data_IF_849515364035
#
_entry.id   IF_849515364035
#
_cell.length_a   1.000
_cell.length_b   1.000
_cell.length_c   1.000
_cell.angle_alpha   90.00
_cell.angle_beta   90.00
_cell.angle_gamma   90.00
#
_symmetry.space_group_name_H-M   'P 1'
#
loop_
_entity.id
_entity.type
_entity.pdbx_description
1 polymer ?
#
# COMPACT_ATOMS: atom_id res chain seq x y z
N UNK A 1 24.83 0.83 -49.66
CA UNK A 1 24.38 1.32 -47.92
C UNK A 1 22.59 1.88 -47.98
N UNK A 2 22.06 0.57 -47.72
CA UNK A 2 20.62 0.88 -47.65
C UNK A 2 19.82 -0.09 -47.04
N UNK A 3 20.83 -0.80 -46.56
CA UNK A 3 20.04 -2.10 -45.28
C UNK A 3 19.80 -1.54 -43.79
N UNK A 4 20.90 -0.71 -43.58
CA UNK A 4 21.33 -0.16 -42.12
C UNK A 4 19.62 0.66 -41.59
N UNK A 5 19.20 1.40 -42.45
CA UNK A 5 17.98 2.12 -42.41
C UNK A 5 16.66 1.30 -42.01
N UNK A 6 16.42 0.27 -42.88
CA UNK A 6 14.78 -0.95 -42.39
C UNK A 6 15.32 -0.84 -41.76
N UNK A 7 16.44 -1.96 -40.94
CA UNK A 7 16.97 -2.69 -39.68
C UNK A 7 16.42 -1.45 -38.51
N UNK A 8 16.77 -0.12 -38.92
CA UNK A 8 16.13 0.97 -37.90
C UNK A 8 15.21 1.14 -37.58
N UNK A 9 14.55 0.96 -38.72
CA UNK A 9 13.11 1.56 -38.87
C UNK A 9 12.46 0.04 -38.37
N UNK A 10 12.43 -1.09 -38.31
CA UNK A 10 11.71 -2.06 -37.93
C UNK A 10 12.15 -2.50 -36.00
N UNK A 11 13.62 -1.47 -35.94
CA UNK A 11 13.50 -1.47 -34.12
C UNK A 11 12.64 -0.93 -33.73
N UNK A 12 12.47 0.69 -34.53
CA UNK A 12 12.00 1.83 -34.15
C UNK A 12 10.55 1.32 -33.63
N UNK A 13 9.81 0.06 -34.84
CA UNK A 13 8.63 -0.11 -34.69
C UNK A 13 8.25 -0.81 -33.55
N UNK A 14 8.68 -2.07 -33.46
CA UNK A 14 9.32 -2.63 -32.10
C UNK A 14 9.20 -1.96 -30.83
N UNK A 15 10.09 -1.05 -30.93
CA UNK A 15 9.96 0.06 -29.13
C UNK A 15 8.66 0.37 -29.55
N UNK A 16 8.38 1.00 -30.52
CA UNK A 16 6.89 1.68 -30.95
C UNK A 16 5.71 0.87 -29.81
N UNK A 17 5.59 -0.73 -30.58
CA UNK A 17 4.67 -1.68 -30.19
C UNK A 17 5.02 -1.99 -28.83
N UNK A 18 5.84 -2.10 -27.98
CA UNK A 18 6.07 -2.48 -26.36
C UNK A 18 5.85 -1.25 -25.61
N UNK A 19 6.00 0.21 -25.80
CA UNK A 19 5.87 1.18 -25.55
C UNK A 19 4.11 1.09 -25.37
N UNK A 20 3.56 0.76 -26.71
CA UNK A 20 2.08 0.63 -26.58
C UNK A 20 1.25 -0.23 -25.64
N UNK A 21 1.87 -1.46 -25.47
CA UNK A 21 1.76 -2.77 -24.89
C UNK A 21 1.84 -2.02 -23.13
N UNK A 22 2.73 -1.66 -22.99
CA UNK A 22 2.95 -1.09 -21.69
C UNK A 22 2.20 -0.05 -21.04
N UNK A 23 1.82 0.92 -22.30
CA UNK A 23 0.45 2.06 -21.78
C UNK A 23 -1.42 1.22 -21.70
N UNK A 24 -1.09 0.36 -22.56
CA UNK A 24 -2.52 -0.37 -22.54
C UNK A 24 -2.50 -1.32 -21.23
N UNK A 25 -1.43 -1.97 -20.73
CA UNK A 25 -1.24 -3.14 -19.61
C UNK A 25 -1.69 -1.48 -18.21
N UNK A 26 -1.00 -0.58 -18.28
CA UNK A 26 -1.26 0.69 -17.36
C UNK A 26 -2.81 1.15 -17.44
N UNK A 27 -3.38 1.15 -18.54
CA UNK A 27 -4.87 1.70 -18.40
C UNK A 27 -5.79 0.62 -18.24
N UNK A 28 -5.42 -1.07 -17.98
CA UNK A 28 -6.01 -2.10 -17.92
C UNK A 28 -5.94 -2.43 -16.26
N UNK A 29 -5.46 -1.00 -15.37
CA UNK A 29 -5.84 -1.59 -14.27
C UNK A 29 -6.87 -1.29 -13.56
N UNK A 30 -7.51 -1.97 -13.80
CA UNK A 30 -9.39 -1.94 -13.28
C UNK A 30 -9.27 -0.70 -11.87
N UNK A 31 -9.62 0.56 -12.41
CA UNK A 31 -9.77 1.58 -10.78
C UNK A 31 -11.10 0.64 -10.07
N UNK A 32 -10.46 -0.03 -9.10
CA UNK A 32 -11.54 -0.37 -8.11
C UNK A 32 -11.59 0.94 -7.82
N UNK A 33 -12.94 1.10 -7.32
CA UNK A 33 -13.58 2.39 -7.13
C UNK A 33 -12.93 2.64 -5.42
N UNK A 34 -12.78 3.70 -5.18
CA UNK A 34 -12.53 4.22 -3.87
C UNK A 34 -13.07 3.16 -2.82
N UNK A 35 -14.17 3.42 -2.69
CA UNK A 35 -15.21 2.87 -1.79
C UNK A 35 -14.99 1.88 -1.64
N UNK A 36 -14.78 0.52 -2.43
CA UNK A 36 -14.72 -1.29 -2.68
C UNK A 36 -12.72 -1.21 -1.81
N UNK A 37 -12.64 0.05 -1.91
CA UNK A 37 -11.14 -0.08 -1.84
C UNK A 37 -10.70 -0.01 -0.13
N UNK A 38 -11.62 0.53 0.40
CA UNK A 38 -11.78 1.09 1.83
C UNK A 38 -12.41 0.04 2.26
N UNK A 39 -13.62 -0.35 1.88
CA UNK A 39 -14.34 -1.82 2.34
C UNK A 39 -13.09 -2.97 2.52
N UNK A 40 -12.57 -3.19 1.51
CA UNK A 40 -11.53 -4.16 1.43
C UNK A 40 -10.36 -3.63 2.54
N UNK A 41 -9.67 -2.55 2.53
CA UNK A 41 -8.40 -2.53 3.83
C UNK A 41 -9.67 -2.54 5.36
N UNK A 42 -10.86 -2.12 5.52
CA UNK A 42 -11.56 -2.30 6.44
C UNK A 42 -11.39 -3.28 6.84
N UNK A 43 -11.97 -4.55 5.78
CA UNK A 43 -11.84 -5.82 6.25
C UNK A 43 -10.70 -6.51 6.49
N UNK A 44 -9.78 -6.02 5.90
CA UNK A 44 -8.37 -6.54 6.11
C UNK A 44 -7.46 -6.36 7.57
N UNK A 45 -7.88 -4.93 7.78
CA UNK A 45 -7.28 -4.52 9.43
C UNK A 45 -8.28 -5.41 9.98
N UNK A 46 -9.40 -5.86 10.09
CA UNK A 46 -10.36 -6.08 10.77
C UNK A 46 -10.11 -7.71 11.10
N UNK A 47 -9.55 -7.93 10.14
CA UNK A 47 -8.95 -9.63 9.98
C UNK A 47 -7.71 -9.73 10.48
N UNK A 48 -6.42 -8.82 10.29
CA UNK A 48 -5.36 -8.52 11.09
C UNK A 48 -5.02 -8.40 12.56
N UNK A 49 -6.47 -8.01 12.98
CA UNK A 49 -6.64 -7.53 14.12
C UNK A 49 -7.39 -8.58 15.02
N UNK A 50 -7.88 -9.55 14.55
CA UNK A 50 -8.41 -11.04 14.78
C UNK A 50 -7.13 -11.47 15.13
N UNK A 51 -6.34 -11.96 13.84
CA UNK A 51 -5.05 -12.71 13.73
C UNK A 51 -3.92 -12.46 14.71
N UNK A 52 -4.30 -11.19 15.07
CA UNK A 52 -3.12 -10.60 16.08
C UNK A 52 -3.64 -11.05 17.38
N UNK A 53 -4.76 -10.94 18.15
CA UNK A 53 -5.54 -11.38 19.16
C UNK A 53 -5.18 -12.67 19.41
N UNK A 54 -5.29 -13.61 18.82
CA UNK A 54 -5.17 -15.83 18.38
C UNK A 54 -3.60 -15.41 18.54
N UNK A 55 -2.70 -14.49 18.06
CA UNK A 55 -1.34 -14.59 17.58
C UNK A 55 -0.93 -14.47 19.62
N UNK A 56 -1.63 -13.35 20.33
CA UNK A 56 -1.23 -12.91 21.15
C UNK A 56 -1.28 -14.00 22.08
N UNK A 57 -2.89 -14.84 22.15
CA UNK A 57 -3.00 -15.89 23.04
C UNK A 57 -2.43 -17.00 22.87
N UNK A 58 -2.00 -17.47 21.69
CA UNK A 58 -0.94 -18.47 21.75
C UNK A 58 0.56 -18.23 21.47
N UNK A 59 1.02 -17.19 22.07
CA UNK A 59 2.59 -16.70 22.26
C UNK A 59 3.10 -16.89 20.61
N UNK A 60 2.86 -16.62 19.69
CA UNK A 60 3.50 -17.40 19.10
C UNK A 60 3.51 -15.60 17.83
N UNK A 61 5.40 -15.38 17.81
CA UNK A 61 5.76 -14.55 17.89
C UNK A 61 5.87 -14.04 15.97
N UNK A 62 5.84 -15.28 15.11
CA UNK A 62 5.91 -14.90 13.88
C UNK A 62 4.98 -14.25 13.16
N UNK A 63 3.60 -15.39 13.82
CA UNK A 63 2.40 -14.75 13.62
C UNK A 63 1.72 -13.41 13.97
N UNK A 64 2.33 -12.62 15.37
CA UNK A 64 2.10 -11.45 15.84
C UNK A 64 3.33 -10.49 14.96
N UNK A 65 4.42 -10.63 14.68
CA UNK A 65 4.95 -10.09 13.89
C UNK A 65 4.59 -9.85 12.35
N UNK A 66 3.77 -10.85 11.79
CA UNK A 66 3.39 -11.03 10.66
C UNK A 66 1.91 -9.86 10.44
N UNK A 67 1.03 -10.29 11.33
CA UNK A 67 -0.34 -9.48 11.84
C UNK A 67 -0.09 -8.00 12.20
N UNK A 68 1.57 -7.50 12.72
CA UNK A 68 1.47 -6.27 13.32
C UNK A 68 1.89 -5.64 11.64
N UNK A 69 2.85 -6.33 10.56
CA UNK A 69 3.20 -5.67 9.40
C UNK A 69 2.26 -5.60 8.55
N UNK A 70 0.94 -6.64 8.54
CA UNK A 70 -0.29 -6.32 7.73
C UNK A 70 -0.72 -5.40 8.12
N UNK A 71 -1.33 -5.20 9.21
CA UNK A 71 -1.88 -3.89 10.07
C UNK A 71 -1.37 -2.64 9.68
N UNK A 72 0.37 -2.43 10.07
CA UNK A 72 0.68 -1.18 9.31
C UNK A 72 0.97 -0.92 7.89
N UNK A 73 0.85 -1.84 7.06
CA UNK A 73 0.91 -1.84 5.43
C UNK A 73 -0.89 -0.90 5.48
N UNK A 74 -1.73 -1.84 5.68
CA UNK A 74 -3.29 -1.52 5.69
C UNK A 74 -3.53 -0.15 6.46
N UNK A 75 -2.78 -0.03 7.18
CA UNK A 75 -3.34 1.96 7.86
C UNK A 75 -2.49 2.77 6.40
N UNK A 76 -0.79 2.68 5.70
CA UNK A 76 -0.77 2.97 5.26
C UNK A 76 -1.50 3.43 3.78
N UNK A 77 -2.14 2.28 3.47
CA UNK A 77 -2.72 2.50 2.01
C UNK A 77 -4.20 3.27 2.51
N UNK A 78 -5.13 3.03 3.98
CA UNK A 78 -5.85 4.10 4.38
C UNK A 78 -5.83 5.57 3.89
N UNK A 79 -3.95 5.98 4.81
CA UNK A 79 -3.86 7.19 5.10
C UNK A 79 -3.50 7.62 3.08
N UNK A 80 -3.25 6.81 2.16
CA UNK A 80 -3.22 6.79 1.13
C UNK A 80 -4.37 7.34 0.32
N UNK A 81 -5.32 6.60 0.35
CA UNK A 81 -6.45 7.34 0.22
C UNK A 81 -7.48 7.98 0.13
N UNK A 82 -7.46 8.38 1.75
CA UNK A 82 -7.40 9.60 2.40
C UNK A 82 -7.11 10.74 1.76
N UNK A 83 -5.82 10.89 1.62
CA UNK A 83 -5.17 12.12 1.09
C UNK A 83 -5.41 12.44 -0.54
N UNK A 84 -5.83 10.91 -1.28
CA UNK A 84 -5.88 11.01 -2.93
C UNK A 84 -7.21 11.43 -2.67
N UNK A 85 -8.64 11.05 -1.79
CA UNK A 85 -9.95 11.48 -1.84
C UNK A 85 -10.14 13.30 -1.41
N UNK A 86 -9.36 13.32 -0.48
CA UNK A 86 -9.35 15.25 -0.17
C UNK A 86 -8.52 15.78 -1.37
N UNK A 87 -7.82 15.09 -1.77
CA UNK A 87 -6.93 16.24 -3.18
C UNK A 87 -8.31 16.15 -4.02
N UNK A 88 -8.92 15.18 -4.36
CA UNK A 88 -10.05 14.85 -5.39
C UNK A 88 -11.09 15.50 -4.93
N UNK A 89 -11.47 15.94 -3.62
CA UNK A 89 -12.55 16.88 -3.48
C UNK A 89 -12.30 18.58 -3.52
N UNK A 90 -11.22 18.79 -2.91
CA UNK A 90 -11.06 20.31 -2.37
C UNK A 90 -9.78 20.47 -3.49
N UNK A 91 -9.27 19.97 -4.68
CA UNK A 91 -7.75 20.14 -5.35
C UNK A 91 -6.46 20.13 -4.38
N UNK A 92 -6.80 20.68 -2.90
CA UNK A 92 -5.74 20.46 -2.55
C UNK A 92 -5.48 19.63 -0.82
N UNK A 93 -4.70 19.79 0.03
CA UNK A 93 -4.69 19.16 0.79
C UNK A 93 -3.74 20.36 1.92
N UNK A 94 -4.32 20.78 3.52
CA UNK A 94 -3.58 21.59 3.83
C UNK A 94 -2.27 21.48 4.60
N UNK A 95 -1.46 21.59 5.23
CA UNK A 95 -0.14 20.71 5.37
C UNK A 95 -1.00 20.66 7.11
N UNK A 96 -1.75 21.43 7.75
CA UNK A 96 -1.60 20.77 9.01
C UNK A 96 -2.50 20.14 9.26
N UNK A 97 -3.93 19.55 7.99
CA UNK A 97 -4.50 18.28 8.02
C UNK A 97 -3.67 17.44 7.71
N UNK A 98 -2.65 17.23 6.77
CA UNK A 98 -1.58 16.14 6.71
C UNK A 98 -0.79 15.91 7.60
N UNK A 99 0.00 17.12 8.11
CA UNK A 99 0.66 16.67 9.41
C UNK A 99 -0.29 15.76 10.77
N UNK A 100 -1.38 16.58 10.82
CA UNK A 100 -2.13 15.49 11.73
C UNK A 100 -2.46 14.03 11.61
N UNK A 101 -2.98 13.57 10.19
CA UNK A 101 -3.19 12.30 9.34
C UNK A 101 -1.66 11.67 9.77
N UNK A 102 -0.73 12.15 9.36
CA UNK A 102 0.82 11.81 9.16
C UNK A 102 0.91 11.07 11.40
N UNK A 103 0.47 12.33 11.66
CA UNK A 103 0.98 12.17 12.90
C UNK A 103 0.23 11.21 13.65
N UNK A 104 -1.55 10.64 13.48
CA UNK A 104 -2.26 10.01 13.86
C UNK A 104 -1.87 8.71 13.95
N UNK A 105 -1.29 8.24 12.14
CA UNK A 105 -0.90 6.68 11.54
C UNK A 105 0.55 6.66 11.98
N UNK A 106 1.37 7.81 12.45
CA UNK A 106 2.74 7.33 13.31
C UNK A 106 2.93 6.84 14.65
N UNK A 107 1.71 7.40 15.63
CA UNK A 107 1.52 7.13 16.74
C UNK A 107 0.80 5.41 16.56
N UNK A 108 -0.14 5.05 15.81
CA UNK A 108 -1.01 3.80 15.51
C UNK A 108 0.34 2.73 15.12
N UNK A 109 1.49 3.09 14.75
CA UNK A 109 2.22 2.25 13.85
C UNK A 109 3.79 1.94 15.24
N UNK A 110 3.68 3.43 16.04
CA UNK A 110 4.85 3.16 17.04
C UNK A 110 4.28 2.30 18.13
N UNK A 111 2.85 1.95 18.47
CA UNK A 111 2.39 1.42 19.80
C UNK A 111 2.36 -0.06 19.05
N UNK A 112 2.50 -0.21 17.87
CA UNK A 112 1.93 -1.99 17.27
C UNK A 112 3.75 -2.42 17.48
N UNK A 113 4.38 -1.81 16.75
CA UNK A 113 5.67 -1.96 17.12
C UNK A 113 6.07 -2.31 18.25
N UNK A 114 6.23 -1.25 18.91
CA UNK A 114 6.56 -1.78 20.61
C UNK A 114 6.18 -2.64 21.66
N UNK A 115 4.53 -2.53 20.94
CA UNK A 115 3.96 -4.09 21.80
C UNK A 115 4.48 -5.25 21.47
N UNK A 116 4.90 -5.33 20.18
CA UNK A 116 5.93 -6.77 19.69
C UNK A 116 6.94 -6.75 20.08
N UNK A 117 7.88 -5.44 20.44
CA UNK A 117 9.07 -5.49 20.85
C UNK A 117 9.16 -6.05 22.23
N UNK A 118 8.32 -5.53 23.08
CA UNK A 118 7.77 -6.29 24.79
C UNK A 118 7.46 -7.05 24.64
N UNK A 119 7.07 -8.16 23.81
CA UNK A 119 6.44 -9.29 23.49
C UNK A 119 7.79 -10.15 23.08
N UNK A 120 8.52 -9.52 22.36
CA UNK A 120 10.34 -10.43 22.01
C UNK A 120 10.91 -10.07 23.53
N UNK A 121 11.04 -9.13 24.48
CA UNK A 121 11.73 -9.19 25.69
C UNK A 121 11.37 -10.02 26.96
N UNK A 122 10.28 -10.45 26.80
CA UNK A 122 9.29 -11.17 27.67
C UNK A 122 9.40 -12.15 27.75
N UNK A 123 10.09 -13.16 26.68
CA UNK A 123 9.89 -14.40 25.97
C UNK A 123 11.59 -15.00 25.60
N UNK A 124 11.94 -14.03 25.89
CA UNK A 124 13.20 -14.01 25.50
C UNK A 124 14.58 -14.17 26.94
#
# INVERSE_FOLDING_TARGET
MKLSDEAAAQQQKQWAAQFKKVAYQKQRRQTVSPQRMQASLAQMVRTAKVQLREALKKNNADHIQQSVKTLIGARAQQLGLRVRHEKELLGRIDQDTLAEWMHEYYQECTRLIHAVEQLKTDNG
#
